data_IF_409600708881
#
_entry.id   IF_409600708881
#
_cell.length_a   1.000
_cell.length_b   1.000
_cell.length_c   1.000
_cell.angle_alpha   90.00
_cell.angle_beta   90.00
_cell.angle_gamma   90.00
#
_symmetry.space_group_name_H-M   'P 1'
#
loop_
_entity.id
_entity.type
_entity.pdbx_description
1 polymer ?
#
# COMPACT_ATOMS: atom_id res chain seq x y z
N UNK A 1 -1.81 -28.80 19.66
CA UNK A 1 -2.19 -27.36 18.61
C UNK A 1 -2.84 -26.37 19.09
N UNK A 2 -1.65 -25.20 19.07
CA UNK A 2 -2.18 -23.81 19.88
C UNK A 2 -3.09 -22.81 18.77
N UNK A 3 -2.95 -21.95 19.32
CA UNK A 3 -3.83 -20.64 18.91
C UNK A 3 -3.08 -20.33 17.64
N UNK A 4 -2.01 -20.18 17.57
CA UNK A 4 -0.72 -19.73 16.66
C UNK A 4 -1.07 -20.54 15.54
N UNK A 5 -0.68 -22.13 15.38
CA UNK A 5 -1.12 -22.91 13.98
C UNK A 5 -2.85 -22.63 13.29
N UNK A 6 -3.72 -22.31 14.25
CA UNK A 6 -4.89 -21.88 13.39
C UNK A 6 -4.90 -20.46 12.86
N UNK A 7 -4.37 -19.40 13.22
CA UNK A 7 -3.56 -18.08 12.46
C UNK A 7 -2.98 -18.55 11.54
N UNK A 8 -1.58 -18.65 11.76
CA UNK A 8 -0.87 -19.25 10.40
C UNK A 8 -1.80 -20.04 9.43
N UNK A 9 -3.01 -20.91 9.66
CA UNK A 9 -3.20 -21.61 8.70
C UNK A 9 -3.94 -20.42 7.91
N UNK A 10 -5.06 -19.87 8.84
CA UNK A 10 -5.78 -18.46 8.24
C UNK A 10 -5.52 -17.51 7.43
N UNK A 11 -4.09 -17.49 7.67
CA UNK A 11 -3.61 -16.19 6.85
C UNK A 11 -2.57 -16.49 5.90
N UNK A 12 -2.20 -17.77 5.88
CA UNK A 12 -1.78 -18.73 4.02
C UNK A 12 -2.04 -18.21 3.04
N UNK A 13 -1.68 -17.13 2.58
CA UNK A 13 -2.42 -16.28 1.32
C UNK A 13 -1.59 -16.84 -0.03
N UNK A 14 -0.93 -17.39 -1.46
CA UNK A 14 -0.49 -17.49 -2.24
C UNK A 14 -0.62 -15.77 -2.76
N UNK A 15 0.13 -15.07 -2.65
CA UNK A 15 -0.11 -13.89 -3.09
C UNK A 15 0.12 -13.95 -5.04
N UNK A 16 1.26 -14.88 -5.57
CA UNK A 16 1.65 -14.92 -6.44
C UNK A 16 -0.11 -15.38 -7.69
N UNK A 17 -0.52 -16.10 -7.20
CA UNK A 17 -1.94 -16.23 -7.67
C UNK A 17 -2.94 -15.78 -7.84
N UNK A 18 -2.77 -14.39 -7.05
CA UNK A 18 -3.44 -13.43 -7.21
C UNK A 18 -3.05 -12.38 -8.35
N UNK A 19 -3.52 -13.11 -9.86
CA UNK A 19 -3.07 -12.15 -11.34
C UNK A 19 -4.68 -10.96 -11.89
N UNK A 20 -5.47 -11.19 -10.79
CA UNK A 20 -6.67 -9.85 -11.63
C UNK A 20 -7.20 -9.06 -10.44
N UNK A 21 -7.26 -7.90 -10.79
CA UNK A 21 -8.19 -7.35 -10.00
C UNK A 21 -9.63 -7.58 -9.82
N UNK A 22 -9.93 -8.74 -10.57
CA UNK A 22 -11.03 -9.67 -10.06
C UNK A 22 -11.05 -10.74 -8.73
N UNK A 23 -9.80 -11.49 -8.84
CA UNK A 23 -9.39 -12.26 -7.95
C UNK A 23 -8.80 -11.76 -6.49
N UNK A 24 -8.09 -10.05 -6.94
CA UNK A 24 -8.23 -9.33 -5.69
C UNK A 24 -9.45 -8.67 -4.72
N UNK A 25 -10.20 -8.39 -5.77
CA UNK A 25 -11.27 -7.75 -5.01
C UNK A 25 -12.16 -9.23 -4.18
N UNK A 26 -12.36 -10.46 -4.51
CA UNK A 26 -12.54 -11.44 -3.81
C UNK A 26 -12.04 -11.56 -2.53
N UNK A 27 -10.53 -12.08 -2.49
CA UNK A 27 -9.98 -11.95 -1.62
C UNK A 27 -10.12 -10.78 -0.27
N UNK A 28 -10.37 -9.48 -0.71
CA UNK A 28 -10.91 -8.24 0.21
C UNK A 28 -12.14 -8.69 0.32
N UNK A 29 -13.85 -9.38 0.11
CA UNK A 29 -14.90 -9.87 0.67
C UNK A 29 -14.06 -10.65 1.88
N UNK A 30 -13.17 -11.68 1.26
CA UNK A 30 -12.41 -12.98 2.42
C UNK A 30 -11.97 -12.45 3.52
N UNK A 31 -11.98 -11.26 3.54
CA UNK A 31 -10.74 -10.50 4.85
C UNK A 31 -9.34 -10.60 4.17
N UNK A 32 -8.84 -11.09 3.06
CA UNK A 32 -7.34 -11.70 3.32
C UNK A 32 -6.67 -10.08 2.82
N UNK A 33 -7.28 -9.29 1.87
CA UNK A 33 -6.61 -8.45 1.50
C UNK A 33 -7.58 -6.73 1.87
N UNK A 34 -6.85 -5.93 1.53
CA UNK A 34 -7.57 -4.53 1.58
C UNK A 34 -7.40 -3.20 0.75
N UNK A 35 -8.59 -2.57 0.40
CA UNK A 35 -8.22 -1.64 -0.54
C UNK A 35 -7.20 -0.34 -0.09
N UNK A 36 -6.55 0.00 -0.53
CA UNK A 36 -5.42 1.02 -0.06
C UNK A 36 -5.07 1.84 -1.51
N UNK A 37 -4.85 3.47 -1.05
CA UNK A 37 -5.26 4.85 -1.71
C UNK A 37 -3.27 4.62 -2.11
N UNK A 38 -3.09 4.87 -3.83
CA UNK A 38 -1.74 5.25 -4.10
C UNK A 38 -1.61 7.15 -3.35
N UNK A 39 -2.54 7.81 -3.68
CA UNK A 39 -2.67 9.07 -3.71
C UNK A 39 -3.63 9.08 -2.70
N UNK A 40 -3.53 9.62 -0.94
CA UNK A 40 -4.34 9.72 -0.52
C UNK A 40 -5.51 10.57 -0.48
N UNK A 41 -6.65 10.31 0.17
CA UNK A 41 -7.61 11.69 -0.04
C UNK A 41 -7.10 13.17 0.51
N UNK A 42 -6.11 13.12 1.81
CA UNK A 42 -5.60 14.36 1.98
C UNK A 42 -4.96 15.00 1.14
N UNK A 43 -4.32 14.22 0.32
CA UNK A 43 -3.64 14.85 -0.92
C UNK A 43 -4.26 15.04 -2.04
N UNK A 44 -5.60 15.03 -2.22
CA UNK A 44 -6.89 14.84 -3.19
C UNK A 44 -7.00 13.91 -3.85
N UNK A 45 -6.32 12.80 -3.34
CA UNK A 45 -6.71 11.02 -4.31
C UNK A 45 -8.47 10.79 -4.21
N UNK A 46 -8.81 10.11 -5.14
CA UNK A 46 -9.68 9.61 -5.89
C UNK A 46 -9.92 8.56 -5.64
N UNK A 47 -11.44 7.81 -5.67
CA UNK A 47 -11.51 6.42 -5.68
C UNK A 47 -11.81 5.71 -7.14
N UNK A 48 -10.94 6.68 -7.93
CA UNK A 48 -10.64 6.11 -9.29
C UNK A 48 -10.22 4.51 -9.33
N UNK A 49 -10.02 3.44 -10.25
CA UNK A 49 -9.34 2.84 -9.82
C UNK A 49 -7.87 2.85 -10.50
N UNK A 50 -7.44 3.36 -10.83
CA UNK A 50 -5.91 3.93 -11.21
C UNK A 50 -4.90 4.33 -9.66
N UNK A 51 -5.48 4.63 -8.68
CA UNK A 51 -5.62 4.97 -7.28
C UNK A 51 -5.86 3.71 -6.61
N UNK A 52 -6.35 3.00 -6.84
CA UNK A 52 -6.32 1.94 -6.11
C UNK A 52 -5.43 0.74 -5.66
N UNK A 53 -4.81 -0.03 -4.53
CA UNK A 53 -4.46 -1.18 -4.91
C UNK A 53 -4.39 -2.05 -3.88
N UNK A 54 -4.82 -3.48 -4.15
CA UNK A 54 -5.18 -4.51 -2.74
C UNK A 54 -3.68 -5.10 -2.27
N UNK A 55 -3.74 -4.92 -0.94
CA UNK A 55 -2.58 -5.32 -0.41
C UNK A 55 -3.01 -6.08 0.71
N UNK A 56 -1.94 -6.61 1.21
CA UNK A 56 -2.34 -7.23 3.05
C UNK A 56 -3.02 -6.51 4.38
N UNK A 57 -3.72 -6.98 4.59
CA UNK A 57 -4.59 -6.02 5.75
C UNK A 57 -3.33 -5.91 6.79
N UNK A 58 -3.54 -4.49 7.24
CA UNK A 58 -2.58 -4.02 7.82
C UNK A 58 -1.63 -3.03 7.21
N UNK A 59 -1.36 -2.97 5.91
CA UNK A 59 -0.18 -2.02 4.88
C UNK A 59 -0.98 -1.18 4.72
N UNK A 60 -2.01 -0.91 4.92
CA UNK A 60 -2.94 0.57 4.59
C UNK A 60 -2.81 1.28 6.07
N UNK A 61 -2.75 0.98 6.69
CA UNK A 61 -2.62 1.58 8.51
C UNK A 61 -1.31 2.43 8.33
N UNK A 62 0.06 1.22 8.10
CA UNK A 62 1.41 1.35 7.72
C UNK A 62 1.72 2.83 6.52
N UNK A 63 1.26 2.79 5.95
CA UNK A 63 1.39 3.83 4.66
C UNK A 63 0.17 4.91 5.05
N UNK A 64 -0.60 5.09 5.85
CA UNK A 64 -1.81 6.07 5.94
C UNK A 64 -0.47 7.01 7.55
N UNK A 65 -0.24 6.58 8.18
CA UNK A 65 1.16 6.72 9.34
C UNK A 65 2.26 7.68 8.47
N UNK A 66 2.94 6.72 6.99
CA UNK A 66 3.67 8.06 6.50
C UNK A 66 3.40 8.76 5.20
N UNK A 67 1.70 9.01 5.01
CA UNK A 67 0.94 9.92 4.01
C UNK A 67 0.74 11.49 5.18
N UNK A 68 0.41 10.58 6.38
CA UNK A 68 0.36 11.67 7.83
C UNK A 68 1.57 12.33 8.42
N UNK A 69 2.68 11.83 8.13
CA UNK A 69 4.00 12.53 8.14
C UNK A 69 4.28 13.29 7.26
N UNK A 70 3.91 12.83 5.90
CA UNK A 70 4.50 13.86 4.85
C UNK A 70 3.19 14.67 4.58
N UNK A 71 2.27 14.61 4.78
CA UNK A 71 0.93 15.73 4.64
C UNK A 71 1.37 16.53 6.11
N UNK A 72 2.52 16.88 7.08
CA UNK A 72 2.70 17.84 8.23
C UNK A 72 4.08 18.31 7.41
N UNK A 73 4.59 17.23 6.45
CA UNK A 73 6.20 17.88 5.86
C UNK A 73 5.40 19.10 4.59
N UNK A 74 4.57 19.11 4.30
CA UNK A 74 3.80 19.67 3.30
C UNK A 74 3.97 21.04 3.46
N UNK A 75 2.66 20.68 4.59
CA UNK A 75 2.06 21.58 5.59
C UNK A 75 3.48 22.60 6.28
N UNK A 76 3.92 22.74 6.24
CA UNK A 76 5.36 23.34 7.01
C UNK A 76 6.53 23.76 5.71
N UNK A 77 5.70 23.20 4.45
CA UNK A 77 7.18 23.97 3.39
C UNK A 77 8.02 23.33 2.77
N UNK A 78 8.20 21.87 3.18
CA UNK A 78 9.55 21.08 3.73
C UNK A 78 9.63 20.35 2.72
N UNK A 79 7.95 19.67 2.32
CA UNK A 79 7.82 18.80 0.99
C UNK A 79 6.72 19.32 -0.10
N UNK A 80 7.29 18.94 -1.12
CA UNK A 80 6.35 19.66 -2.08
C UNK A 80 5.60 18.56 -3.50
N UNK A 81 6.04 17.66 -3.09
CA UNK A 81 6.00 16.76 -4.38
C UNK A 81 5.60 15.00 -3.39
N UNK A 82 5.08 14.13 -4.06
CA UNK A 82 4.12 13.11 -3.66
C UNK A 82 4.41 12.53 -4.88
N UNK A 83 5.01 11.03 -4.30
CA UNK A 83 5.17 9.82 -5.36
C UNK A 83 5.14 8.45 -4.34
N UNK A 84 4.41 7.29 -5.05
CA UNK A 84 4.15 6.34 -4.39
C UNK A 84 4.30 5.00 -5.98
N UNK A 85 5.14 4.33 -5.70
CA UNK A 85 5.62 3.41 -6.67
C UNK A 85 5.50 2.26 -6.22
N UNK A 86 4.79 1.19 -6.82
CA UNK A 86 4.48 -0.43 -6.25
C UNK A 86 5.15 -0.80 -7.18
N UNK A 87 5.99 -1.96 -6.58
CA UNK A 87 6.48 -2.68 -7.45
C UNK A 87 5.70 -4.47 -7.07
N UNK A 88 5.62 -5.31 -8.16
CA UNK A 88 5.09 -6.25 -8.21
C UNK A 88 6.35 -7.91 -8.67
N UNK A 89 5.79 -9.39 -8.38
CA UNK A 89 6.80 -10.25 -8.48
C UNK A 89 5.78 -10.62 -9.21
N UNK A 90 6.68 -11.57 -10.07
CA UNK A 90 5.85 -12.37 -11.13
C UNK A 90 4.29 -11.88 -12.01
N UNK A 91 3.50 -12.50 -11.60
CA UNK A 91 1.82 -12.01 -12.46
C UNK A 91 0.85 -11.22 -11.19
N UNK A 92 1.32 -10.88 -10.32
CA UNK A 92 0.26 -10.77 -9.10
C UNK A 92 0.37 -9.22 -9.42
N UNK A 93 -1.27 -8.54 -9.22
CA UNK A 93 -1.91 -7.60 -8.80
C UNK A 93 -1.16 -7.23 -7.48
N UNK A 94 -1.16 -7.98 -6.53
CA UNK A 94 -0.72 -7.15 -5.03
C UNK A 94 0.76 -6.86 -5.25
N UNK A 95 0.69 -5.67 -5.14
CA UNK A 95 2.51 -4.84 -4.94
C UNK A 95 3.44 -5.90 -3.79
N UNK A 96 4.31 -6.25 -4.27
CA UNK A 96 5.59 -6.70 -3.90
C UNK A 96 6.46 -5.94 -2.68
N UNK A 97 6.18 -4.69 -2.69
CA UNK A 97 7.04 -3.76 -2.34
C UNK A 97 6.17 -2.35 -2.81
N UNK A 98 6.31 -1.45 -1.84
CA UNK A 98 5.74 0.11 -1.94
C UNK A 98 6.82 1.39 -1.37
N UNK A 99 7.20 1.74 -2.38
CA UNK A 99 8.36 2.96 -1.55
C UNK A 99 7.17 4.59 -2.03
N UNK A 100 7.29 5.00 -1.26
CA UNK A 100 6.58 6.68 -0.76
C UNK A 100 8.10 7.53 -0.66
N UNK A 101 8.02 8.66 -2.05
CA UNK A 101 8.87 9.55 -1.76
C UNK A 101 8.26 11.22 -1.97
N UNK A 102 8.76 11.46 -1.62
CA UNK A 102 8.46 13.20 -1.32
C UNK A 102 10.32 14.18 -1.95
N UNK A 103 9.96 15.02 -2.61
CA UNK A 103 11.03 15.95 -2.54
C UNK A 103 10.90 17.53 -2.64
N UNK A 104 11.73 18.16 -2.61
CA UNK A 104 11.46 19.81 -2.83
C UNK A 104 12.91 20.33 -3.18
N UNK A 105 12.60 21.33 -4.14
CA UNK A 105 13.44 21.83 -5.25
C UNK A 105 13.95 20.78 -5.59
N UNK A 106 13.87 19.61 -6.24
CA UNK A 106 14.80 18.64 -7.30
C UNK A 106 15.29 18.02 -5.75
N UNK A 107 15.51 17.73 -4.70
CA UNK A 107 16.29 16.96 -3.82
C UNK A 107 14.99 16.33 -2.77
N UNK A 108 15.40 14.49 -2.91
CA UNK A 108 14.87 13.99 -1.68
C UNK A 108 14.32 14.19 -0.21
N UNK A 109 13.82 14.63 0.01
CA UNK A 109 13.26 14.91 1.84
C UNK A 109 12.43 14.12 2.46
N UNK A 110 11.92 13.10 1.60
CA UNK A 110 11.27 12.08 2.33
C UNK A 110 11.12 10.83 1.46
N UNK A 111 11.80 9.34 2.20
CA UNK A 111 11.43 8.05 1.61
C UNK A 111 11.10 6.89 2.32
N UNK A 112 10.48 6.36 2.17
CA UNK A 112 9.97 5.14 3.40
C UNK A 112 9.78 3.96 1.72
N UNK A 113 9.67 2.89 2.88
CA UNK A 113 9.73 1.71 1.50
C UNK A 113 8.91 0.40 2.48
N UNK A 114 7.73 0.13 1.92
CA UNK A 114 6.83 -0.94 2.54
C UNK A 114 7.08 -2.15 1.70
N UNK A 115 7.57 -3.07 2.39
CA UNK A 115 7.97 -4.70 1.88
C UNK A 115 6.32 -5.40 2.25
N UNK A 116 5.78 -5.85 1.47
CA UNK A 116 4.58 -6.05 1.13
C UNK A 116 4.67 -7.94 1.38
N UNK A 117 5.13 -8.79 0.27
CA UNK A 117 5.49 -10.13 0.38
C UNK A 117 6.73 -10.62 -0.30
#
# INVERSE_FOLDING_TARGET
MGLFDAFKKKKTVNFEEIDSVAKAQEECKKGNLERMYIMSPIFGGTSDPHNILYVPVGVNRIKEGYDNILADLVEQGKAQSFNCKPEYKGKSVVPSRITIISGKDGVEVFKQTIEVW
#
